data_IF_834575401494
#
_entry.id   IF_834575401494
#
_cell.length_a   1.000
_cell.length_b   1.000
_cell.length_c   1.000
_cell.angle_alpha   90.00
_cell.angle_beta   90.00
_cell.angle_gamma   90.00
#
_symmetry.space_group_name_H-M   'P 1'
#
loop_
_entity.id
_entity.type
_entity.pdbx_description
1 polymer ?
#
# COMPACT_ATOMS: atom_id res chain seq x y z
N UNK A 1 -23.95 26.25 10.44
CA UNK A 1 -24.57 25.80 9.65
C UNK A 1 -26.03 24.53 10.00
N UNK A 2 -27.31 24.58 9.36
CA UNK A 2 -27.92 23.67 9.48
C UNK A 2 -27.69 21.79 9.36
N UNK A 3 -28.08 21.05 9.80
CA UNK A 3 -27.78 19.49 10.07
C UNK A 3 -28.86 19.08 9.85
N UNK A 4 -28.48 18.48 8.17
CA UNK A 4 -29.33 17.73 7.16
C UNK A 4 -29.62 16.00 8.00
N UNK A 5 -30.92 15.62 7.90
CA UNK A 5 -31.52 14.52 8.63
C UNK A 5 -32.12 13.48 7.84
N UNK A 6 -31.34 12.51 7.48
CA UNK A 6 -32.64 11.62 6.62
C UNK A 6 -32.93 10.55 7.40
N UNK A 7 -34.33 10.34 7.25
CA UNK A 7 -34.65 9.65 7.45
C UNK A 7 -34.92 8.16 6.00
N UNK A 8 -35.51 6.89 6.64
CA UNK A 8 -35.96 5.77 6.22
C UNK A 8 -36.32 6.16 4.58
N UNK A 9 -37.36 7.53 4.56
CA UNK A 9 -38.16 7.64 3.37
C UNK A 9 -37.11 8.37 2.21
N UNK A 10 -36.32 8.98 2.67
CA UNK A 10 -35.47 10.28 2.01
C UNK A 10 -33.71 9.23 1.54
N UNK A 11 -33.63 8.15 2.54
CA UNK A 11 -32.96 7.50 1.65
C UNK A 11 -33.79 6.53 0.71
N UNK A 12 -34.77 5.61 0.28
CA UNK A 12 -35.52 5.25 -0.41
C UNK A 12 -35.32 6.00 -1.84
N UNK A 13 -36.14 7.04 -1.54
CA UNK A 13 -36.30 7.92 -2.99
C UNK A 13 -35.02 8.15 -3.37
N UNK A 14 -33.65 8.65 -2.41
CA UNK A 14 -32.62 8.72 -3.27
C UNK A 14 -32.06 7.39 -4.24
N UNK A 15 -32.59 5.95 -3.77
CA UNK A 15 -31.91 4.64 -4.27
C UNK A 15 -32.89 4.80 -5.42
N UNK A 16 -34.68 5.15 -5.47
CA UNK A 16 -35.02 5.19 -6.63
C UNK A 16 -34.78 6.23 -7.73
N UNK A 17 -34.62 7.20 -7.21
CA UNK A 17 -34.00 8.08 -8.16
C UNK A 17 -32.03 7.93 -9.08
N UNK A 18 -31.57 6.79 -8.81
CA UNK A 18 -30.58 6.16 -8.58
C UNK A 18 -29.26 6.72 -8.12
N UNK A 19 -29.43 7.12 -6.72
CA UNK A 19 -28.31 7.65 -5.92
C UNK A 19 -28.13 6.38 -4.97
N UNK A 20 -27.00 5.88 -5.22
CA UNK A 20 -26.82 4.52 -4.51
C UNK A 20 -25.34 4.98 -3.66
N UNK A 21 -24.88 6.23 -3.34
CA UNK A 21 -23.94 6.51 -2.30
C UNK A 21 -24.53 8.16 -1.61
N UNK A 22 -24.25 7.76 -0.32
CA UNK A 22 -24.28 9.18 0.85
C UNK A 22 -22.77 9.44 1.18
N UNK A 23 -22.47 10.53 1.36
CA UNK A 23 -21.32 10.91 2.40
C UNK A 23 -22.35 11.40 3.23
N UNK A 24 -21.17 10.43 4.67
CA UNK A 24 -21.62 10.97 5.77
C UNK A 24 -20.82 11.63 6.63
N UNK A 25 -21.03 12.84 6.60
CA UNK A 25 -20.52 14.13 6.91
C UNK A 25 -21.19 14.46 8.87
N UNK A 26 -20.16 15.56 9.06
CA UNK A 26 -20.81 16.16 10.36
C UNK A 26 -21.34 16.72 10.56
N UNK A 27 -22.44 17.21 9.71
CA UNK A 27 -23.76 17.48 9.19
C UNK A 27 -24.66 16.77 8.75
N UNK A 28 -24.69 15.17 8.50
CA UNK A 28 -25.43 14.60 8.22
C UNK A 28 -25.71 13.61 9.23
N UNK A 29 -27.57 13.86 9.73
CA UNK A 29 -27.34 12.65 10.70
C UNK A 29 -28.38 11.70 9.81
N UNK A 30 -28.31 10.27 10.18
CA UNK A 30 -29.37 9.19 9.81
C UNK A 30 -29.89 8.84 10.87
N UNK A 31 -30.96 8.48 10.58
CA UNK A 31 -32.11 7.60 11.96
C UNK A 31 -31.66 6.24 11.60
N UNK A 32 -31.50 5.23 12.63
CA UNK A 32 -31.48 4.01 12.64
C UNK A 32 -31.89 2.72 11.88
N UNK A 33 -33.36 3.51 11.18
CA UNK A 33 -33.87 3.03 10.26
C UNK A 33 -33.79 3.13 8.61
N UNK A 34 -33.00 4.45 9.11
CA UNK A 34 -32.58 5.32 7.57
C UNK A 34 -31.44 4.25 6.94
N UNK A 35 -29.91 3.92 7.95
CA UNK A 35 -28.95 3.33 8.15
C UNK A 35 -29.50 1.93 7.64
N UNK A 36 -30.21 1.29 8.20
CA UNK A 36 -30.66 0.00 7.64
C UNK A 36 -31.17 -0.48 6.62
N UNK A 37 -32.05 0.88 6.29
CA UNK A 37 -33.02 0.88 5.07
C UNK A 37 -31.95 0.94 4.00
N UNK A 38 -31.02 1.88 4.19
CA UNK A 38 -29.83 2.25 2.99
C UNK A 38 -28.68 1.15 3.24
N UNK A 39 -28.32 0.13 3.77
CA UNK A 39 -28.20 -1.02 3.92
C UNK A 39 -28.58 -1.88 3.04
N UNK A 40 -29.68 -2.25 3.53
CA UNK A 40 -30.39 -3.11 2.88
C UNK A 40 -30.68 -2.89 1.23
N UNK A 41 -31.13 -1.55 1.13
CA UNK A 41 -30.85 -0.83 -0.57
C UNK A 41 -30.08 -0.89 -1.37
N UNK A 42 -28.55 -1.67 -0.76
CA UNK A 42 -27.25 -1.64 -1.25
C UNK A 42 -26.49 -0.12 -1.20
N UNK A 43 -26.90 0.71 -1.25
CA UNK A 43 -26.78 2.35 -0.67
C UNK A 43 -25.59 2.63 0.03
N UNK A 44 -24.67 3.12 -0.20
CA UNK A 44 -22.75 3.31 -0.15
C UNK A 44 -23.15 4.32 0.72
N UNK A 45 -22.56 4.05 2.39
CA UNK A 45 -22.33 5.11 3.18
C UNK A 45 -21.05 5.77 2.90
N UNK A 46 -20.53 6.67 2.52
CA UNK A 46 -19.04 6.83 2.41
C UNK A 46 -18.80 7.84 3.91
N UNK A 47 -17.99 7.55 4.70
CA UNK A 47 -17.32 8.59 5.96
C UNK A 47 -16.17 9.02 5.06
N UNK A 48 -16.29 10.73 4.76
CA UNK A 48 -15.52 11.16 4.02
C UNK A 48 -14.16 11.82 5.21
N UNK A 49 -14.53 11.13 6.45
CA UNK A 49 -13.33 11.15 7.38
C UNK A 49 -12.63 9.64 7.41
N UNK A 50 -11.33 9.76 6.33
CA UNK A 50 -10.13 8.61 6.11
C UNK A 50 -9.75 9.01 7.95
N UNK A 51 -9.52 8.30 8.42
CA UNK A 51 -9.00 8.15 9.62
C UNK A 51 -7.00 8.57 9.43
N UNK A 52 -7.07 10.28 9.48
CA UNK A 52 -5.89 10.81 8.74
C UNK A 52 -5.29 10.73 10.32
N UNK A 53 -4.22 10.38 10.66
CA UNK A 53 -3.23 10.79 11.89
C UNK A 53 -2.70 12.04 12.32
N UNK A 54 -3.80 12.76 13.38
CA UNK A 54 -2.96 13.83 13.51
C UNK A 54 -2.01 13.79 14.09
N UNK A 55 -0.98 13.88 13.58
CA UNK A 55 0.91 14.01 13.86
C UNK A 55 1.90 14.14 13.20
N UNK A 56 1.66 14.40 11.87
CA UNK A 56 2.83 14.66 10.70
C UNK A 56 3.47 15.93 11.22
N UNK A 57 4.08 15.87 11.59
CA UNK A 57 5.02 17.51 12.08
C UNK A 57 5.35 17.80 10.70
N UNK A 58 5.09 19.04 10.40
CA UNK A 58 5.30 20.10 9.56
C UNK A 58 7.60 20.03 8.99
N UNK A 59 7.46 19.38 8.25
CA UNK A 59 8.98 19.53 8.08
C UNK A 59 9.17 20.58 7.38
N UNK A 60 9.80 21.33 8.13
CA UNK A 60 10.61 22.81 7.56
C UNK A 60 11.16 22.70 6.31
N UNK A 61 11.15 23.67 5.43
CA UNK A 61 12.06 23.53 4.05
C UNK A 61 13.81 23.62 4.39
N UNK A 62 14.09 22.04 4.16
CA UNK A 62 15.59 22.17 3.93
C UNK A 62 15.54 21.78 2.60
N UNK A 63 15.02 23.22 1.50
CA UNK A 63 15.61 23.64 0.22
C UNK A 63 16.88 24.16 0.46
N UNK A 64 17.84 23.65 0.92
CA UNK A 64 18.95 23.72 0.61
C UNK A 64 19.59 22.88 -0.08
N UNK A 65 19.36 22.13 -1.37
CA UNK A 65 20.19 21.54 -2.45
C UNK A 65 21.47 22.37 -2.50
N UNK A 66 22.61 22.28 -1.46
CA UNK A 66 23.59 22.59 -1.43
C UNK A 66 24.42 21.93 -2.97
N UNK A 67 24.69 22.64 -3.72
CA UNK A 67 25.46 21.96 -4.94
C UNK A 67 27.10 21.68 -4.43
N UNK A 68 26.85 20.17 -4.91
CA UNK A 68 28.04 19.45 -4.02
C UNK A 68 29.43 20.14 -5.05
N UNK A 69 29.76 20.95 -4.46
CA UNK A 69 31.39 21.36 -5.21
C UNK A 69 32.36 20.47 -4.63
N UNK A 70 32.59 20.20 -6.22
CA UNK A 70 34.11 19.03 -7.11
C UNK A 70 35.20 19.74 -5.90
N UNK A 71 35.73 19.68 -4.50
CA UNK A 71 37.04 19.77 -4.08
C UNK A 71 37.28 18.30 -4.27
N UNK A 72 38.30 18.15 -5.30
CA UNK A 72 39.51 17.96 -5.68
C UNK A 72 40.05 17.44 -4.64
N UNK A 73 40.19 16.34 -3.69
CA UNK A 73 41.34 15.52 -3.24
C UNK A 73 42.94 15.18 -3.67
N UNK A 74 43.66 16.39 -4.08
CA UNK A 74 44.59 16.12 -4.44
C UNK A 74 45.42 14.88 -4.08
N UNK A 75 45.80 13.88 -4.92
CA UNK A 75 47.24 13.21 -5.02
C UNK A 75 47.64 12.52 -5.50
N UNK A 76 48.69 12.97 -6.32
CA UNK A 76 49.26 12.84 -7.37
C UNK A 76 51.29 12.01 -6.63
N UNK A 77 51.70 11.35 -7.61
CA UNK A 77 51.61 9.95 -8.15
C UNK A 77 53.18 9.79 -7.69
N UNK A 78 52.78 7.71 -7.92
CA UNK A 78 54.45 7.31 -7.71
C UNK A 78 54.01 5.87 -7.84
N UNK A 79 54.27 5.43 -9.09
CA UNK A 79 55.12 4.11 -9.86
C UNK A 79 54.48 2.77 -9.82
N UNK A 80 53.90 2.71 -11.26
CA UNK A 80 54.26 1.56 -11.68
C UNK A 80 53.63 -0.02 -11.12
N UNK A 81 53.66 -0.76 -12.39
CA UNK A 81 53.15 -2.77 -12.47
C UNK A 81 54.15 -3.32 -12.00
N UNK A 82 53.63 -4.63 -11.80
CA UNK A 82 53.89 -6.06 -13.08
C UNK A 82 52.81 -6.07 -12.63
N UNK A 83 51.99 -7.03 -14.25
CA UNK A 83 50.85 -8.33 -13.84
C UNK A 83 51.80 -9.64 -13.65
N UNK A 84 51.05 -11.06 -13.97
CA UNK A 84 50.03 -11.51 -13.80
C UNK A 84 50.67 -12.55 -13.50
N UNK A 85 50.02 -13.18 -12.26
CA UNK A 85 50.21 -14.81 -12.73
C UNK A 85 48.59 -15.47 -12.05
N UNK A 86 47.70 -16.38 -12.99
CA UNK A 86 47.14 -17.61 -12.22
C UNK A 86 46.78 -18.53 -11.06
N UNK A 87 45.29 -18.78 -11.10
CA UNK A 87 45.02 -19.32 -10.01
C UNK A 87 43.63 -19.85 -10.58
N UNK A 88 43.78 -20.83 -11.59
CA UNK A 88 42.28 -21.26 -11.34
C UNK A 88 42.39 -22.49 -9.94
N UNK A 89 40.84 -22.88 -10.47
CA UNK A 89 40.39 -23.93 -9.46
C UNK A 89 39.65 -23.49 -8.66
N UNK A 90 38.61 -24.04 -8.16
CA UNK A 90 37.85 -25.01 -8.38
C UNK A 90 36.40 -24.96 -7.74
N UNK A 91 35.58 -25.47 -8.42
CA UNK A 91 34.22 -25.92 -7.25
C UNK A 91 33.18 -24.42 -6.69
N UNK A 92 32.32 -24.27 -6.88
CA UNK A 92 30.72 -25.14 -7.47
C UNK A 92 30.15 -24.02 -7.82
N UNK A 93 29.93 -23.99 -9.81
CA UNK A 93 29.06 -24.06 -10.22
C UNK A 93 28.07 -24.85 -9.95
N UNK A 94 26.89 -24.70 -8.76
CA UNK A 94 25.89 -25.20 -9.10
C UNK A 94 24.64 -23.87 -9.53
N UNK A 95 24.43 -23.84 -11.00
CA UNK A 95 23.23 -23.66 -11.01
C UNK A 95 22.24 -24.88 -10.90
N UNK A 96 21.23 -24.18 -10.92
CA UNK A 96 19.79 -25.48 -11.22
C UNK A 96 19.26 -26.55 -10.56
N UNK A 97 18.20 -26.87 -9.81
CA UNK A 97 17.35 -27.55 -9.82
C UNK A 97 17.63 -28.10 -8.45
N UNK A 98 16.38 -27.25 -7.65
CA UNK A 98 15.30 -27.75 -6.36
C UNK A 98 13.94 -26.86 -6.37
N UNK A 99 13.14 -27.36 -7.42
CA UNK A 99 12.56 -28.34 -7.66
C UNK A 99 11.77 -29.35 -6.35
N UNK A 100 11.87 -28.20 -4.98
CA UNK A 100 10.98 -28.81 -4.20
C UNK A 100 9.20 -27.99 -4.35
N UNK A 101 8.83 -29.00 -4.92
CA UNK A 101 6.96 -28.25 -4.63
C UNK A 101 7.17 -29.17 -3.23
N UNK A 102 7.02 -28.05 -2.68
CA UNK A 102 5.78 -28.32 -0.70
C UNK A 102 4.97 -28.49 -1.36
N UNK A 103 4.19 -30.01 -0.54
CA UNK A 103 2.63 -30.24 -0.94
C UNK A 103 1.73 -28.95 -0.37
N UNK A 104 0.37 -28.82 -0.78
CA UNK A 104 -0.43 -27.54 -0.66
C UNK A 104 -0.67 -27.90 1.07
N UNK A 105 0.08 -26.66 1.21
CA UNK A 105 -0.72 -25.84 2.18
C UNK A 105 -0.71 -24.95 1.95
N UNK A 106 -2.39 -24.46 2.14
CA UNK A 106 -2.71 -22.92 1.73
C UNK A 106 -1.67 -22.03 2.88
N UNK A 107 -0.78 -21.62 2.88
CA UNK A 107 0.13 -21.16 3.68
C UNK A 107 -0.23 -19.76 3.11
N UNK A 108 -0.87 -18.91 4.20
CA UNK A 108 -0.92 -17.65 4.12
C UNK A 108 0.00 -16.46 3.49
N UNK A 109 1.47 -16.85 3.45
CA UNK A 109 2.28 -16.34 3.01
C UNK A 109 2.42 -16.77 1.66
N UNK A 110 1.91 -17.96 0.63
CA UNK A 110 1.55 -18.05 -0.87
C UNK A 110 0.57 -17.09 -1.35
N UNK A 111 0.04 -16.82 -0.79
CA UNK A 111 -1.56 -16.08 -0.64
C UNK A 111 -0.90 -14.45 -0.60
N UNK A 112 -0.13 -14.17 0.07
CA UNK A 112 0.23 -12.79 0.52
C UNK A 112 1.02 -12.62 -0.96
N UNK A 113 1.92 -13.38 -1.24
CA UNK A 113 2.82 -13.22 -2.74
C UNK A 113 2.25 -13.43 -3.90
N UNK A 114 1.00 -14.18 -4.03
CA UNK A 114 0.29 -14.16 -5.03
C UNK A 114 -0.35 -12.35 -5.33
N UNK A 115 -0.65 -12.07 -4.12
CA UNK A 115 -1.47 -10.57 -4.10
C UNK A 115 -0.95 -9.51 -4.23
N UNK A 116 0.56 -9.51 -3.68
CA UNK A 116 1.55 -8.48 -3.73
C UNK A 116 2.01 -8.53 -5.18
N UNK A 117 2.01 -9.60 -5.93
CA UNK A 117 2.18 -9.98 -7.38
C UNK A 117 1.28 -9.46 -8.87
N UNK A 118 0.14 -9.88 -7.83
CA UNK A 118 -0.91 -8.98 -8.88
C UNK A 118 -1.46 -7.87 -8.64
N UNK A 119 -1.21 -7.31 -7.59
CA UNK A 119 -1.20 -5.51 -7.25
C UNK A 119 -0.20 -4.98 -7.45
N UNK A 120 1.46 -4.98 -8.11
CA UNK A 120 2.39 -4.67 -8.49
C UNK A 120 2.47 -4.72 -9.96
N UNK A 121 1.79 -5.91 -10.33
CA UNK A 121 1.69 -5.44 -11.67
C UNK A 121 0.45 -4.53 -12.48
N UNK A 122 -0.70 -4.89 -11.79
CA UNK A 122 -1.87 -3.77 -12.09
C UNK A 122 -1.67 -2.42 -11.55
N UNK A 123 -0.83 -1.95 -10.50
CA UNK A 123 -0.61 -0.34 -10.02
C UNK A 123 0.91 0.02 -10.33
N UNK A 124 1.54 -1.26 -10.57
CA UNK A 124 2.95 -0.92 -10.74
C UNK A 124 3.90 -0.06 -9.40
N UNK A 125 5.05 1.10 -10.28
CA UNK A 125 5.21 1.81 -9.26
C UNK A 125 4.78 2.46 -8.39
N UNK A 126 3.43 3.09 -8.07
CA UNK A 126 2.59 3.67 -7.55
C UNK A 126 2.16 3.57 -5.93
N UNK A 127 2.84 2.20 -5.42
CA UNK A 127 2.68 1.56 -4.67
C UNK A 127 3.69 1.17 -3.50
N UNK A 128 4.16 2.00 -2.40
CA UNK A 128 4.85 1.75 -1.30
C UNK A 128 5.15 0.48 -1.11
N UNK A 129 6.28 -0.49 -1.26
CA UNK A 129 6.19 -2.12 -0.71
C UNK A 129 6.15 -2.15 0.55
N UNK A 130 6.60 -1.20 1.05
CA UNK A 130 6.18 -1.77 2.74
C UNK A 130 4.80 -1.05 3.38
N UNK A 131 4.60 0.00 2.56
CA UNK A 131 2.84 0.00 2.68
C UNK A 131 1.94 -1.32 2.29
N UNK A 132 2.34 -1.83 1.17
CA UNK A 132 1.70 -3.08 0.17
C UNK A 132 1.54 -3.75 1.15
N UNK A 133 3.05 -4.66 2.10
CA UNK A 133 2.63 -5.89 2.69
C UNK A 133 2.04 -5.09 4.09
N UNK A 134 2.05 -3.85 4.67
CA UNK A 134 1.25 -3.81 5.85
C UNK A 134 -0.47 -4.23 5.69
N UNK A 135 -0.72 -3.87 4.56
CA UNK A 135 -2.19 -3.57 4.00
C UNK A 135 -2.85 -4.95 3.74
N UNK A 136 -1.32 -6.07 3.20
CA UNK A 136 -1.85 -7.50 3.10
C UNK A 136 -1.95 -8.12 4.40
N UNK A 137 -0.81 -7.81 5.03
CA UNK A 137 -1.18 -8.71 6.52
C UNK A 137 -2.49 -7.88 7.32
N UNK A 138 -2.75 -6.73 7.54
CA UNK A 138 -4.44 -6.27 7.72
C UNK A 138 -4.85 -7.29 7.30
N UNK A 139 -5.36 -7.10 6.08
CA UNK A 139 -6.40 -8.18 5.40
C UNK A 139 -6.62 -9.64 5.93
N UNK A 140 -5.21 -10.15 5.73
CA UNK A 140 -5.22 -11.83 5.91
C UNK A 140 -5.74 -11.91 7.48
N UNK A 141 -5.52 -10.77 8.28
CA UNK A 141 -6.08 -11.10 10.09
C UNK A 141 -6.79 -10.20 10.04
N UNK A 142 -7.95 -9.51 9.06
CA UNK A 142 -8.79 -9.40 9.70
C UNK A 142 -10.27 -10.09 8.64
N UNK A 143 -9.50 -11.17 7.57
CA UNK A 143 -10.43 -12.12 6.66
C UNK A 143 -10.29 -13.10 7.73
N UNK A 144 -9.92 -13.76 8.67
CA UNK A 144 -9.47 -14.78 9.70
C UNK A 144 -8.47 -15.88 8.77
N UNK A 145 -7.95 -15.71 7.78
CA UNK A 145 -7.03 -16.78 6.90
C UNK A 145 -5.96 -17.05 7.57
N UNK A 146 -5.65 -17.94 8.57
CA UNK A 146 -4.07 -18.46 9.12
C UNK A 146 -3.56 -19.16 8.08
#
# INVERSE_FOLDING_TARGET
>A
MPKEFYTERDIEDMVRRGILSLEINDNVVLTDLAYEKANRLGMRLVRDKPDNPPGAPVRPYLSQAQPKPAASAGRAPAASPPAPTGGLSSAGSTNSAGGVVPPPQMDGAELRQRIRSAVVARLGSQVDSNLLDAIITRVLQSTGIK
#
